data_IF_197464063674
#
_entry.id   IF_197464063674
#
_cell.length_a   1.000
_cell.length_b   1.000
_cell.length_c   1.000
_cell.angle_alpha   90.00
_cell.angle_beta   90.00
_cell.angle_gamma   90.00
#
_symmetry.space_group_name_H-M   'P 1'
#
loop_
_entity.id
_entity.type
_entity.pdbx_description
1 polymer ?
#
# COMPACT_ATOMS: atom_id res chain seq x y z
N UNK A 1 -8.96 15.61 -1.32
CA UNK A 1 -7.85 15.01 -0.71
C UNK A 1 -8.41 14.44 0.98
N UNK A 2 -8.55 13.10 1.24
CA UNK A 2 -8.57 12.70 2.35
C UNK A 2 -7.93 13.25 3.68
N UNK A 3 -8.73 13.38 4.62
CA UNK A 3 -7.63 13.86 6.20
C UNK A 3 -6.68 12.78 6.52
N UNK A 4 -6.56 11.37 6.16
CA UNK A 4 -6.42 10.39 6.46
C UNK A 4 -5.03 10.27 5.89
N UNK A 5 -5.06 10.34 4.55
CA UNK A 5 -4.10 10.11 3.45
C UNK A 5 -2.90 11.80 4.02
N UNK A 6 -3.13 12.92 4.82
CA UNK A 6 -2.61 13.93 4.71
C UNK A 6 -1.42 13.84 6.39
N UNK A 7 -2.51 13.23 7.26
CA UNK A 7 -2.05 12.38 8.65
C UNK A 7 -0.82 11.51 8.38
N UNK A 8 -1.16 10.53 7.47
CA UNK A 8 0.16 9.33 7.40
C UNK A 8 0.77 10.15 6.23
N UNK A 9 1.10 11.05 5.60
CA UNK A 9 2.39 11.98 5.62
C UNK A 9 2.74 12.96 6.07
N UNK A 10 2.07 13.74 6.73
CA UNK A 10 2.52 14.75 8.15
C UNK A 10 3.32 13.25 8.86
N UNK A 11 3.00 12.27 9.47
CA UNK A 11 3.46 11.54 10.76
C UNK A 11 4.75 10.56 9.78
N UNK A 12 4.94 10.72 8.66
CA UNK A 12 6.46 9.91 8.34
C UNK A 12 7.24 11.18 8.12
N UNK A 13 7.22 12.67 8.60
CA UNK A 13 8.10 13.55 7.94
C UNK A 13 8.38 14.56 6.46
N UNK A 14 8.64 14.85 6.17
CA UNK A 14 8.88 16.11 4.86
C UNK A 14 9.24 14.44 3.64
N UNK A 15 8.75 13.59 3.74
CA UNK A 15 9.64 12.25 2.62
C UNK A 15 8.42 12.00 1.95
N UNK A 16 8.08 13.03 0.87
CA UNK A 16 6.72 12.39 0.07
C UNK A 16 6.85 10.96 -0.40
N UNK A 17 6.29 10.03 -0.10
CA UNK A 17 6.80 8.93 -1.05
C UNK A 17 5.92 8.88 -2.02
N UNK A 18 6.16 8.24 -3.53
CA UNK A 18 5.36 8.14 -4.62
C UNK A 18 4.08 6.89 -4.14
N UNK A 19 3.17 6.87 -4.39
CA UNK A 19 2.23 5.94 -4.28
C UNK A 19 2.06 5.20 -5.49
N UNK A 20 2.44 4.09 -5.60
CA UNK A 20 1.89 3.64 -7.37
C UNK A 20 1.46 2.47 -7.38
N UNK A 21 0.39 1.96 -8.10
CA UNK A 21 -0.04 0.43 -8.35
C UNK A 21 0.88 0.08 -10.13
N UNK A 22 1.32 1.22 -10.11
CA UNK A 22 2.07 0.86 -11.73
C UNK A 22 3.53 0.32 -11.27
N UNK A 23 3.78 -1.14 -12.44
CA UNK A 23 5.29 -1.19 -11.89
C UNK A 23 6.70 -1.16 -12.79
N UNK A 24 6.00 -0.12 -14.08
CA UNK A 24 7.41 0.83 -14.12
C UNK A 24 7.45 1.83 -13.85
N UNK A 25 6.60 2.59 -13.18
CA UNK A 25 6.65 3.74 -11.88
C UNK A 25 7.67 3.46 -10.83
N UNK A 26 6.84 2.30 -10.38
CA UNK A 26 8.12 1.39 -9.06
C UNK A 26 9.39 1.09 -9.07
N UNK A 27 9.76 0.80 -10.85
CA UNK A 27 10.83 0.02 -11.10
C UNK A 27 11.80 1.74 -11.60
N UNK A 28 10.97 2.52 -12.03
CA UNK A 28 11.48 3.88 -12.42
C UNK A 28 12.10 4.69 -11.22
N UNK A 29 10.81 4.96 -10.43
CA UNK A 29 11.12 5.61 -9.26
C UNK A 29 12.53 4.95 -7.94
N UNK A 30 12.45 3.60 -8.25
CA UNK A 30 14.04 2.97 -7.93
C UNK A 30 15.02 3.39 -8.51
N UNK A 31 15.07 3.60 -9.86
CA UNK A 31 16.36 3.89 -10.47
C UNK A 31 17.13 5.34 -10.25
N UNK A 32 15.88 6.41 -10.09
CA UNK A 32 15.28 7.92 -9.23
C UNK A 32 16.03 7.76 -7.66
N UNK A 33 16.04 6.79 -7.18
CA UNK A 33 16.14 6.95 -5.50
C UNK A 33 14.81 7.70 -4.78
N UNK A 34 13.88 8.05 -5.28
CA UNK A 34 12.63 8.48 -5.02
C UNK A 34 12.34 7.31 -4.37
N UNK A 35 11.80 7.78 -2.55
CA UNK A 35 10.93 6.75 -1.80
C UNK A 35 9.55 7.12 -2.47
N UNK A 36 9.05 5.23 -2.64
CA UNK A 36 8.23 4.73 -3.50
C UNK A 36 7.37 3.65 -2.23
N UNK A 37 6.27 3.37 -2.34
CA UNK A 37 5.38 2.54 -1.60
C UNK A 37 4.75 1.78 -2.86
N UNK A 38 4.05 0.71 -2.77
CA UNK A 38 3.29 0.50 -4.02
C UNK A 38 1.62 0.45 -3.03
N UNK A 39 0.89 0.61 -3.72
CA UNK A 39 -0.67 0.91 -3.23
C UNK A 39 -1.55 -0.23 -2.34
N UNK A 40 -0.84 -1.57 -2.76
CA UNK A 40 -1.24 -2.36 -1.53
C UNK A 40 -0.39 -2.21 -0.29
N UNK A 41 0.82 -1.78 -0.20
CA UNK A 41 1.59 -1.71 0.89
C UNK A 41 1.11 -0.57 1.47
N UNK A 42 0.13 0.36 1.08
CA UNK A 42 -0.36 1.83 1.89
C UNK A 42 -1.74 1.28 2.17
N UNK A 43 -2.19 0.67 1.59
CA UNK A 43 -3.82 -0.10 2.24
C UNK A 43 -3.34 -0.53 3.49
N UNK A 44 -2.35 -1.97 3.58
CA UNK A 44 -1.99 -2.61 5.15
C UNK A 44 -1.65 -1.51 6.11
N UNK A 45 -0.75 -0.28 5.83
CA UNK A 45 -0.37 0.43 6.55
C UNK A 45 -1.77 1.20 7.08
N UNK A 46 -2.53 1.52 6.24
CA UNK A 46 -3.89 2.40 7.02
C UNK A 46 -4.63 1.81 8.03
N UNK A 47 -4.39 0.03 7.58
CA UNK A 47 -5.85 -0.84 8.49
C UNK A 47 -5.25 -0.97 9.37
N UNK A 48 -3.11 -0.99 9.32
CA UNK A 48 -2.71 -1.15 11.03
C UNK A 48 -2.26 0.15 11.27
N UNK A 49 -2.65 1.07 11.17
CA UNK A 49 -2.92 2.25 11.77
C UNK A 49 -4.29 2.60 12.29
N UNK A 50 -5.38 1.66 12.05
CA UNK A 50 -6.56 2.13 12.61
C UNK A 50 -7.30 3.02 11.62
N UNK A 51 -6.59 3.54 10.41
CA UNK A 51 -7.08 4.66 9.67
C UNK A 51 -8.18 4.52 8.78
N UNK A 52 -8.31 2.70 8.39
CA UNK A 52 -8.76 2.01 7.33
C UNK A 52 -9.54 1.24 7.96
N UNK A 53 -10.79 0.41 7.50
CA UNK A 53 -11.20 -0.56 7.91
C UNK A 53 -10.78 -2.02 7.16
N UNK A 54 -10.71 -3.13 7.80
CA UNK A 54 -10.17 -4.47 7.02
C UNK A 54 -11.73 -4.59 6.33
N UNK A 55 -12.40 -4.44 5.82
CA UNK A 55 -13.79 -4.60 4.97
C UNK A 55 -13.51 -3.61 4.00
N UNK A 56 -13.26 -2.24 4.05
CA UNK A 56 -12.76 -1.76 2.87
C UNK A 56 -11.47 -1.67 2.53
N UNK A 57 -10.37 -2.46 2.77
CA UNK A 57 -9.18 -2.06 2.52
C UNK A 57 -8.82 -3.28 1.49
N UNK A 58 -10.23 -4.51 1.69
CA UNK A 58 -10.29 -6.09 0.93
C UNK A 58 -10.96 -5.11 -0.12
N UNK A 59 -12.07 -4.65 -0.17
CA UNK A 59 -12.69 -3.99 -1.67
C UNK A 59 -11.70 -3.38 -2.53
N UNK A 60 -10.89 -2.71 -1.90
CA UNK A 60 -9.36 -1.87 -2.83
C UNK A 60 -8.97 -2.78 -3.48
N UNK A 61 -8.12 -3.82 -2.26
CA UNK A 61 -7.65 -5.11 -2.80
C UNK A 61 -7.66 -5.28 -4.38
N UNK A 62 -9.24 -6.30 -3.93
CA UNK A 62 -9.97 -7.08 -5.16
C UNK A 62 -10.03 -6.22 -6.42
N UNK A 63 -10.51 -4.68 -5.96
CA UNK A 63 -10.57 -3.70 -7.13
C UNK A 63 -9.57 -3.28 -8.33
N UNK A 64 -8.32 -3.62 -7.43
CA UNK A 64 -7.02 -3.84 -8.26
C UNK A 64 -6.77 -4.60 -8.88
N UNK A 65 -6.93 -6.05 -8.47
CA UNK A 65 -6.89 -7.11 -9.13
C UNK A 65 -6.32 -6.84 -10.90
N UNK A 66 -7.27 -6.32 -11.78
CA UNK A 66 -6.47 -5.90 -13.16
C UNK A 66 -4.88 -6.02 -13.07
N UNK A 67 -4.86 -5.06 -12.45
CA UNK A 67 -3.39 -4.01 -12.33
C UNK A 67 -2.13 -4.68 -11.62
N UNK A 68 -2.21 -5.70 -10.63
CA UNK A 68 -1.24 -6.46 -10.04
C UNK A 68 -1.67 -7.76 -10.36
N UNK A 69 0.00 -8.95 -10.53
CA UNK A 69 -0.36 -9.78 -10.57
C UNK A 69 -1.07 -10.80 -9.52
N UNK A 70 -1.50 -12.07 -9.37
CA UNK A 70 -2.60 -12.82 -9.07
C UNK A 70 -1.70 -12.93 -7.54
N UNK A 71 -0.67 -13.13 -7.67
CA UNK A 71 0.42 -13.66 -6.26
C UNK A 71 0.32 -12.44 -5.58
N UNK A 72 0.33 -10.95 -5.74
CA UNK A 72 0.33 -9.73 -5.02
C UNK A 72 -0.95 -9.53 -4.17
N UNK A 73 -2.05 -9.86 -4.63
CA UNK A 73 -3.29 -9.61 -4.71
C UNK A 73 -3.64 -10.86 -3.16
N UNK A 74 -3.66 -12.10 -3.74
CA UNK A 74 -3.29 -12.88 -2.92
C UNK A 74 -2.74 -12.91 -1.69
N UNK A 75 -1.55 -12.07 -1.58
CA UNK A 75 -0.72 -12.03 -0.64
C UNK A 75 -1.13 -10.94 0.10
N UNK A 76 -1.99 -9.82 0.04
CA UNK A 76 -1.81 -8.64 0.77
C UNK A 76 -3.43 -8.91 1.34
N UNK A 77 -4.29 -9.41 0.80
CA UNK A 77 -5.51 -10.01 1.89
C UNK A 77 -4.89 -11.22 2.30
N UNK A 78 -4.10 -12.23 2.52
CA UNK A 78 -4.23 -12.50 3.99
C UNK A 78 -3.11 -11.79 4.36
N UNK A 79 -2.28 -11.20 4.77
CA UNK A 79 -1.95 -9.70 5.39
C UNK A 79 -3.11 -9.29 6.09
N UNK A 80 -3.98 -9.07 5.66
CA UNK A 80 -5.61 -8.08 6.03
C UNK A 80 -6.11 -8.68 6.97
N UNK A 81 -6.26 -10.14 6.43
CA UNK A 81 -6.50 -11.23 7.59
C UNK A 81 -6.04 -11.50 8.31
N UNK A 82 -4.56 -11.94 8.77
CA UNK A 82 -4.04 -11.97 9.76
C UNK A 82 -3.64 -11.04 10.78
N UNK A 83 -3.58 -9.85 9.81
CA UNK A 83 -2.96 -8.79 11.00
C UNK A 83 -1.40 -8.67 11.20
N UNK A 84 -0.73 -9.52 10.55
CA UNK A 84 1.01 -9.83 10.64
C UNK A 84 1.55 -9.71 8.94
N UNK A 85 2.55 -8.83 9.66
CA UNK A 85 3.64 -8.61 8.14
C UNK A 85 4.98 -9.10 8.37
N UNK A 86 4.93 -10.62 8.56
CA UNK A 86 5.83 -11.40 8.46
C UNK A 86 5.92 -12.10 7.16
N UNK A 87 5.74 -11.70 6.31
CA UNK A 87 6.48 -12.22 4.93
C UNK A 87 6.97 -11.34 4.36
N UNK A 88 8.07 -10.89 4.61
CA UNK A 88 9.20 -10.59 4.01
C UNK A 88 10.24 -10.15 4.67
N UNK A 89 11.31 -11.15 5.20
CA UNK A 89 12.51 -11.21 5.65
C UNK A 89 13.31 -12.13 4.87
#
# INVERSE_FOLDING_TARGET
>A
MSKEAIALCLKKGENISLITDDRLAYIVSDRMRVQKLLLLDLVVELVASRLMSSALAEEIVRATEPRYSGGFIAHTLKILERGDRKCLV
#
